data_IF_513960220791
#
_entry.id   IF_513960220791
#
_cell.length_a   1.000
_cell.length_b   1.000
_cell.length_c   1.000
_cell.angle_alpha   90.00
_cell.angle_beta   90.00
_cell.angle_gamma   90.00
#
_symmetry.space_group_name_H-M   'P 1'
#
loop_
_entity.id
_entity.type
_entity.pdbx_description
1 polymer ?
#
# COMPACT_ATOMS: atom_id res chain seq x y z
N UNK A 1 -12.89 -4.80 8.53
CA UNK A 1 -12.44 -5.60 7.48
C UNK A 1 -10.76 -5.47 7.52
N UNK A 2 -10.53 -7.37 8.18
CA UNK A 2 -9.02 -6.75 8.54
C UNK A 2 -8.11 -7.02 6.74
N UNK A 3 -6.76 -7.06 7.25
CA UNK A 3 -5.73 -6.30 5.99
C UNK A 3 -5.73 -7.65 5.12
N UNK A 4 -5.80 -8.85 6.08
CA UNK A 4 -5.68 -10.22 5.12
C UNK A 4 -6.99 -10.46 4.36
N UNK A 5 -8.22 -10.16 4.67
CA UNK A 5 -9.43 -10.42 3.61
C UNK A 5 -9.46 -9.51 2.95
N UNK A 6 -8.95 -8.07 2.69
CA UNK A 6 -8.92 -6.87 1.61
C UNK A 6 -7.81 -7.29 0.50
N UNK A 7 -6.70 -8.42 1.19
CA UNK A 7 -5.84 -8.69 0.16
C UNK A 7 -6.56 -9.32 -0.82
N UNK A 8 -7.21 -10.26 0.31
CA UNK A 8 -8.21 -11.68 -0.94
C UNK A 8 -8.76 -11.46 -2.15
N UNK A 9 -9.36 -9.96 -1.56
CA UNK A 9 -10.91 -9.44 -2.27
C UNK A 9 -10.06 -8.88 -3.94
N UNK A 10 -9.00 -7.86 -3.38
CA UNK A 10 -7.73 -7.97 -4.33
C UNK A 10 -6.90 -7.83 -4.95
N UNK A 11 -6.91 -9.85 -4.52
CA UNK A 11 -6.10 -10.36 -5.23
C UNK A 11 -7.23 -10.87 -6.67
N UNK A 12 -8.56 -10.97 -6.19
CA UNK A 12 -9.79 -11.28 -7.15
C UNK A 12 -10.29 -10.56 -7.76
N UNK A 13 -9.67 -8.77 -7.72
CA UNK A 13 -9.64 -7.80 -8.87
C UNK A 13 -8.67 -7.94 -9.31
N UNK A 14 -7.54 -7.73 -8.96
CA UNK A 14 -6.52 -8.09 -9.97
C UNK A 14 -6.33 -9.18 -11.15
N UNK A 15 -6.65 -10.09 -10.73
CA UNK A 15 -7.55 -11.58 -11.53
C UNK A 15 -8.73 -11.18 -12.62
N UNK A 16 -9.29 -10.19 -12.18
CA UNK A 16 -10.80 -10.01 -13.05
C UNK A 16 -10.12 -10.01 -14.86
N UNK A 17 -10.87 -11.02 -15.58
CA UNK A 17 -10.54 -10.22 -16.79
C UNK A 17 -10.77 -9.18 -17.27
N UNK A 18 -11.78 -8.06 -16.73
CA UNK A 18 -12.22 -7.16 -17.26
C UNK A 18 -11.11 -5.80 -16.88
N UNK A 19 -9.78 -6.14 -15.99
CA UNK A 19 -8.50 -5.59 -16.00
C UNK A 19 -7.23 -5.81 -16.80
N UNK A 20 -7.63 -6.98 -17.61
CA UNK A 20 -6.92 -7.40 -18.36
C UNK A 20 -6.40 -6.36 -19.43
N UNK A 21 -7.28 -5.78 -19.96
CA UNK A 21 -7.68 -4.57 -20.82
C UNK A 21 -6.78 -3.41 -20.77
N UNK A 22 -6.61 -3.01 -19.60
CA UNK A 22 -5.93 -2.10 -18.84
C UNK A 22 -4.52 -2.25 -18.73
N UNK A 23 -4.36 -3.50 -18.15
CA UNK A 23 -2.78 -3.65 -18.43
C UNK A 23 -2.39 -3.96 -19.58
N UNK A 24 -2.59 -4.08 -20.65
CA UNK A 24 -2.29 -4.29 -22.19
C UNK A 24 -2.75 -2.51 -22.28
N UNK A 25 -3.11 -1.46 -22.20
CA UNK A 25 -3.04 -0.48 -22.36
C UNK A 25 -1.94 0.09 -21.69
N UNK A 26 -1.31 -0.76 -20.51
CA UNK A 26 -0.41 0.24 -19.36
C UNK A 26 1.05 -0.47 -20.47
N UNK A 27 1.36 -1.24 -20.84
CA UNK A 27 1.94 -1.51 -21.72
C UNK A 27 2.59 -0.91 -23.06
N UNK A 28 1.84 -0.28 -23.62
CA UNK A 28 1.70 0.65 -24.48
C UNK A 28 2.39 1.78 -23.96
N UNK A 29 2.55 2.27 -23.12
CA UNK A 29 3.09 3.30 -22.44
C UNK A 29 4.49 3.50 -21.27
N UNK A 30 4.38 2.17 -20.57
CA UNK A 30 5.37 1.47 -20.09
C UNK A 30 6.37 0.22 -20.23
N UNK A 31 7.62 0.93 -21.04
CA UNK A 31 8.44 -0.15 -21.24
C UNK A 31 8.74 -1.76 -20.50
N UNK A 32 8.73 -1.54 -19.91
CA UNK A 32 9.34 -2.43 -18.05
C UNK A 32 7.82 -3.51 -18.09
N UNK A 33 6.68 -2.75 -18.39
CA UNK A 33 5.63 -3.88 -18.09
C UNK A 33 5.58 -4.31 -19.91
N UNK A 34 6.44 -4.41 -20.83
CA UNK A 34 6.07 -5.29 -21.85
C UNK A 34 6.64 -6.40 -21.89
N UNK A 35 7.65 -6.41 -21.09
CA UNK A 35 8.54 -7.93 -21.10
C UNK A 35 7.22 -8.79 -20.46
N UNK A 36 6.16 -8.82 -19.74
CA UNK A 36 5.34 -9.43 -19.09
C UNK A 36 3.97 -9.62 -19.79
N UNK A 37 3.79 -10.51 -19.92
CA UNK A 37 2.23 -11.17 -20.62
C UNK A 37 1.11 -10.56 -19.63
N UNK A 38 1.50 -11.02 -18.13
CA UNK A 38 0.11 -10.34 -17.73
C UNK A 38 0.51 -9.42 -16.12
N UNK A 39 -0.32 -8.96 -15.36
CA UNK A 39 0.09 -8.10 -14.50
C UNK A 39 0.71 -8.79 -13.26
N UNK A 40 -0.35 -10.43 -13.33
CA UNK A 40 0.62 -11.83 -12.35
C UNK A 40 1.36 -11.58 -12.44
N UNK A 41 2.58 -11.66 -13.62
CA UNK A 41 3.86 -11.93 -14.20
C UNK A 41 4.89 -11.04 -13.18
N UNK A 42 4.19 -9.78 -13.30
CA UNK A 42 4.63 -8.58 -12.76
C UNK A 42 4.53 -8.48 -11.34
N UNK A 43 3.41 -9.03 -10.82
CA UNK A 43 3.18 -9.41 -9.20
C UNK A 43 4.76 -10.57 -8.33
N UNK A 44 4.64 -11.46 -9.48
CA UNK A 44 5.48 -12.85 -8.78
C UNK A 44 6.56 -12.18 -9.13
N UNK A 45 7.33 -11.12 -10.05
CA UNK A 45 8.70 -10.50 -9.69
C UNK A 45 8.77 -9.92 -8.72
N UNK A 46 7.67 -8.62 -8.01
CA UNK A 46 7.59 -8.15 -6.96
C UNK A 46 7.50 -8.91 -5.40
N UNK A 47 7.11 -10.17 -5.59
CA UNK A 47 6.99 -10.93 -4.54
C UNK A 47 7.71 -11.84 -4.16
N UNK A 48 9.15 -12.34 -5.13
CA UNK A 48 10.51 -12.80 -5.20
C UNK A 48 11.36 -11.88 -4.48
N UNK A 49 11.82 -13.26 -2.95
CA UNK A 49 12.66 -12.21 -2.33
C UNK A 49 13.79 -12.31 -3.20
N UNK A 50 14.29 -12.69 -3.82
CA UNK A 50 15.63 -12.88 -4.40
C UNK A 50 16.13 -11.55 -4.64
N UNK A 51 18.04 -11.10 -4.17
CA UNK A 51 17.97 -9.54 -4.35
C UNK A 51 18.49 -9.43 -5.78
N UNK A 52 18.95 -11.11 -6.40
CA UNK A 52 19.28 -10.91 -8.07
C UNK A 52 18.35 -10.00 -8.52
N UNK A 53 16.79 -9.13 -8.25
CA UNK A 53 16.19 -9.09 -9.10
C UNK A 53 15.88 -7.58 -8.92
N UNK A 54 16.81 -6.91 -8.14
CA UNK A 54 16.37 -5.77 -7.33
C UNK A 54 16.33 -4.54 -8.52
N UNK A 55 17.00 -4.18 -9.42
CA UNK A 55 17.00 -3.54 -10.83
C UNK A 55 15.55 -3.50 -11.74
N UNK A 56 15.29 -5.05 -11.60
CA UNK A 56 13.97 -5.13 -11.99
C UNK A 56 12.69 -4.23 -11.19
N UNK A 57 12.35 -5.34 -10.11
CA UNK A 57 11.93 -4.63 -9.03
C UNK A 57 11.32 -3.24 -8.77
N UNK A 58 12.91 -2.71 -8.70
CA UNK A 58 12.51 -0.80 -9.02
C UNK A 58 12.09 -0.14 -10.06
N UNK A 59 12.40 -0.93 -11.88
CA UNK A 59 12.35 -0.69 -12.87
C UNK A 59 9.95 -0.56 -12.91
N UNK A 60 9.72 -2.27 -12.24
CA UNK A 60 8.26 -1.94 -12.38
C UNK A 60 7.67 -1.43 -11.54
N UNK A 61 8.10 -1.60 -10.13
CA UNK A 61 7.45 -0.83 -9.01
C UNK A 61 7.41 1.31 -9.90
N UNK A 62 8.30 1.43 -10.26
CA UNK A 62 8.15 3.21 -10.99
C UNK A 62 7.68 2.98 -11.70
N UNK A 63 6.81 2.26 -12.42
CA UNK A 63 6.38 1.75 -14.12
C UNK A 63 4.96 1.64 -13.28
N UNK A 64 4.63 0.56 -12.31
CA UNK A 64 3.10 1.09 -11.77
C UNK A 64 2.78 2.22 -10.88
N UNK A 65 4.03 2.61 -10.22
CA UNK A 65 3.73 4.02 -9.82
C UNK A 65 3.34 5.18 -11.20
N UNK A 66 3.87 5.02 -11.94
CA UNK A 66 3.76 5.91 -13.06
C UNK A 66 2.60 5.55 -13.92
N UNK A 67 2.25 4.59 -13.74
CA UNK A 67 0.46 4.22 -14.29
C UNK A 67 -0.63 4.81 -13.05
N UNK A 68 -0.41 4.56 -12.11
CA UNK A 68 -1.45 4.94 -10.76
C UNK A 68 -1.86 6.71 -11.40
N UNK A 69 -0.12 6.89 -10.87
CA UNK A 69 -0.45 8.67 -10.92
C UNK A 69 -0.94 9.04 -12.51
N UNK A 70 -0.91 8.73 -13.72
CA UNK A 70 -1.12 8.87 -15.13
C UNK A 70 -2.58 8.36 -15.09
N UNK A 71 -3.00 7.84 -14.48
CA UNK A 71 -4.82 7.37 -14.34
C UNK A 71 -4.95 6.53 -13.11
N UNK A 72 -5.41 7.24 -12.04
CA UNK A 72 -5.91 6.79 -10.85
C UNK A 72 -7.30 5.92 -11.04
N UNK A 73 -6.74 4.44 -10.87
CA UNK A 73 -8.06 3.38 -11.27
C UNK A 73 -8.15 2.85 -9.69
N UNK A 74 -9.20 1.68 -9.69
CA UNK A 74 -8.99 1.01 -8.30
C UNK A 74 -8.41 0.16 -8.57
N UNK A 75 -8.13 -0.67 -10.56
CA UNK A 75 -7.11 -1.77 -10.46
C UNK A 75 -5.49 -1.41 -10.32
N UNK A 76 -5.14 -0.38 -9.85
CA UNK A 76 -3.95 -0.04 -9.83
C UNK A 76 -3.28 -0.03 -8.23
N UNK A 77 -4.56 0.31 -7.52
CA UNK A 77 -4.34 0.50 -6.00
C UNK A 77 -4.58 -1.01 -5.61
N UNK A 78 -5.52 -2.06 -6.63
CA UNK A 78 -5.40 -3.64 -5.81
C UNK A 78 -4.26 -4.35 -6.13
N UNK A 79 -2.99 -3.47 -7.18
CA UNK A 79 -2.06 -3.79 -7.83
C UNK A 79 -0.86 -3.55 -6.78
N UNK A 80 -1.06 -2.21 -6.17
CA UNK A 80 -0.24 -2.10 -5.72
C UNK A 80 0.05 -2.50 -4.28
N UNK A 81 -1.54 -2.75 -3.30
CA UNK A 81 -1.38 -3.64 -1.75
C UNK A 81 -1.37 -4.96 -2.59
N UNK A 82 -1.68 -5.81 -3.44
CA UNK A 82 -1.08 -6.79 -3.39
C UNK A 82 0.64 -6.82 -3.67
N UNK A 83 1.30 -5.85 -4.63
CA UNK A 83 2.50 -5.85 -4.34
C UNK A 83 3.17 -6.11 -2.84
N UNK A 84 2.94 -4.74 -2.55
CA UNK A 84 3.09 -4.63 -1.24
C UNK A 84 2.87 -4.84 0.16
N UNK A 85 1.72 -6.17 0.11
CA UNK A 85 1.09 -6.82 1.23
C UNK A 85 1.96 -7.00 2.47
N UNK A 86 2.82 -7.47 1.59
CA UNK A 86 3.82 -8.43 2.94
C UNK A 86 4.73 -6.82 3.70
N UNK A 87 4.98 -5.83 3.06
CA UNK A 87 5.41 -4.41 3.73
C UNK A 87 4.48 -4.63 4.47
N UNK A 88 3.12 -4.13 4.28
CA UNK A 88 1.59 -3.50 5.47
C UNK A 88 1.50 -4.41 6.03
N UNK A 89 1.93 -6.07 6.26
CA UNK A 89 1.24 -6.69 6.99
C UNK A 89 1.69 -6.42 7.85
N UNK A 90 3.49 -6.82 8.14
CA UNK A 90 4.94 -6.19 8.67
C UNK A 90 4.94 -5.02 9.70
N UNK A 91 4.22 -4.07 8.50
CA UNK A 91 4.21 -2.60 9.32
C UNK A 91 3.38 -2.94 10.25
N UNK A 92 1.83 -3.63 9.76
CA UNK A 92 0.56 -3.60 11.11
C UNK A 92 0.95 -4.54 11.82
N UNK A 93 1.69 -5.68 11.94
CA UNK A 93 2.00 -6.69 13.11
C UNK A 93 3.39 -5.76 14.21
N UNK A 94 3.98 -4.77 13.40
CA UNK A 94 4.93 -3.70 14.89
C UNK A 94 4.13 -2.88 15.59
N UNK A 95 2.50 -2.65 15.32
CA UNK A 95 2.00 -1.68 15.87
C UNK A 95 1.28 -2.89 17.30
N UNK A 96 1.59 -2.39 18.02
CA UNK A 96 1.36 -3.26 19.15
C UNK A 96 0.50 -2.58 20.40
N UNK A 97 -0.89 -2.83 20.93
CA UNK A 97 -1.41 -2.37 22.11
C UNK A 97 -2.88 -2.52 21.67
N UNK A 98 -3.95 -2.27 22.69
CA UNK A 98 -5.24 -1.87 22.43
C UNK A 98 -5.99 -0.55 22.03
N UNK A 99 -4.70 0.25 22.21
CA UNK A 99 -5.00 1.74 22.31
C UNK A 99 -6.11 2.31 20.70
N UNK A 100 -5.84 1.56 19.62
CA UNK A 100 -6.76 1.51 18.27
C UNK A 100 -7.20 0.14 17.70
N UNK A 101 -8.49 0.16 17.61
CA UNK A 101 -8.90 -1.04 17.23
C UNK A 101 -8.58 -1.64 16.12
N UNK A 102 -7.98 -2.93 15.92
CA UNK A 102 -7.73 -3.74 15.01
C UNK A 102 -8.36 -3.47 14.03
N UNK A 103 -9.44 -2.89 13.32
CA UNK A 103 -9.73 -2.25 11.84
C UNK A 103 -9.57 -1.47 11.59
N UNK A 104 -9.83 -0.26 12.92
CA UNK A 104 -9.21 0.96 12.72
C UNK A 104 -7.94 0.83 12.33
N UNK A 105 -7.12 0.24 12.72
CA UNK A 105 -5.53 -0.01 12.49
C UNK A 105 -4.90 -0.37 11.12
N UNK A 106 -6.29 -1.62 10.88
CA UNK A 106 -5.96 -2.01 9.21
C UNK A 106 -6.35 -0.56 8.08
N UNK A 107 -7.44 -0.11 8.46
CA UNK A 107 -8.12 1.26 7.65
C UNK A 107 -6.55 2.46 7.60
N UNK A 108 -5.93 2.73 8.95
CA UNK A 108 -4.51 3.33 8.85
C UNK A 108 -3.88 3.04 8.08
N UNK A 109 -3.38 1.68 8.14
CA UNK A 109 -2.29 1.54 7.01
C UNK A 109 -2.49 1.41 5.74
N UNK A 110 -3.76 1.04 5.36
CA UNK A 110 -4.08 1.84 4.34
C UNK A 110 -4.35 3.04 3.66
N UNK A 111 -4.64 3.43 4.34
CA UNK A 111 -5.13 5.11 3.71
C UNK A 111 -3.96 6.10 3.77
N UNK A 112 -2.69 5.55 4.66
CA UNK A 112 -1.49 5.89 4.88
C UNK A 112 -0.62 5.52 3.54
N UNK A 113 -0.60 4.05 2.89
CA UNK A 113 -0.27 3.64 1.34
C UNK A 113 -0.54 4.49 0.62
N UNK A 114 -1.67 4.52 0.72
CA UNK A 114 -2.27 5.16 -0.71
C UNK A 114 -2.16 6.68 -0.80
N UNK A 115 -2.30 7.65 0.62
CA UNK A 115 -1.68 8.92 0.42
C UNK A 115 0.07 8.93 0.10
N UNK A 116 0.47 8.03 0.24
CA UNK A 116 1.84 8.34 0.14
C UNK A 116 1.60 7.77 -1.44
N UNK A 117 1.62 7.01 -2.23
CA UNK A 117 1.36 6.31 -3.23
C UNK A 117 1.21 7.59 -4.23
N UNK A 118 -0.10 8.21 -4.16
CA UNK A 118 -0.74 9.49 -4.33
C UNK A 118 0.61 10.48 -4.63
N UNK A 119 0.82 10.70 -3.25
CA UNK A 119 2.06 11.72 -3.35
C UNK A 119 3.36 11.85 -3.89
N UNK A 120 3.91 10.16 -3.93
CA UNK A 120 5.07 9.83 -4.44
C UNK A 120 5.92 10.54 -5.18
N UNK A 121 7.19 10.87 -4.79
CA UNK A 121 7.97 12.57 -5.05
C UNK A 121 9.01 11.40 -6.76
N UNK A 122 8.23 10.75 -7.74
CA UNK A 122 8.98 10.10 -8.17
C UNK A 122 10.00 10.42 -9.55
N UNK A 123 9.78 11.87 -9.80
CA UNK A 123 10.44 12.59 -10.78
C UNK A 123 12.10 13.18 -9.71
N UNK A 124 11.76 13.42 -8.75
CA UNK A 124 12.73 13.55 -7.57
C UNK A 124 13.75 12.42 -7.40
N UNK A 125 12.83 11.39 -7.52
CA UNK A 125 13.99 9.83 -6.98
C UNK A 125 14.33 9.15 -7.96
N UNK A 126 15.64 8.33 -8.50
CA UNK A 126 16.22 7.94 -9.20
C UNK A 126 16.00 6.57 -9.13
N UNK A 127 16.25 6.30 -7.65
CA UNK A 127 16.18 4.80 -7.24
C UNK A 127 16.00 4.68 -5.76
N UNK A 128 15.90 3.42 -5.07
CA UNK A 128 15.05 3.05 -4.10
C UNK A 128 14.05 3.27 -3.58
N UNK A 129 13.01 3.24 -4.90
CA UNK A 129 11.41 3.39 -4.65
C UNK A 129 11.18 2.92 -3.81
N UNK A 130 10.53 1.54 -3.47
CA UNK A 130 10.44 0.65 -2.78
C UNK A 130 10.70 1.01 -1.18
N UNK A 131 11.91 1.43 -0.59
CA UNK A 131 12.35 1.48 -0.10
C UNK A 131 12.04 2.98 0.81
N UNK A 132 11.74 3.97 -0.42
CA UNK A 132 11.27 4.98 -0.33
C UNK A 132 9.78 5.04 0.35
N UNK A 133 9.39 4.17 -0.18
CA UNK A 133 7.68 4.06 -0.29
C UNK A 133 7.34 3.61 1.11
N UNK A 134 8.25 2.14 1.37
CA UNK A 134 8.08 1.63 3.33
C UNK A 134 8.27 2.83 3.67
N UNK A 135 9.62 3.70 3.92
CA UNK A 135 10.06 4.97 4.94
C UNK A 135 8.95 6.06 4.98
N UNK A 136 8.25 6.12 3.37
CA UNK A 136 7.12 7.35 3.47
C UNK A 136 5.75 6.66 4.23
N UNK A 137 5.20 5.59 3.88
CA UNK A 137 4.31 5.11 4.18
C UNK A 137 4.67 4.46 5.68
N UNK A 138 5.80 3.88 6.60
CA UNK A 138 5.70 4.31 7.71
C UNK A 138 5.76 5.11 8.66
N UNK A 139 5.74 6.68 8.03
CA UNK A 139 6.03 7.44 9.16
C UNK A 139 4.83 8.29 8.91
N UNK A 140 4.02 7.77 7.75
CA UNK A 140 2.73 7.71 7.55
C UNK A 140 1.54 7.39 8.92
N UNK A 141 1.55 5.87 8.88
CA UNK A 141 1.10 5.36 9.86
C UNK A 141 1.35 5.49 11.33
N UNK A 142 2.63 5.88 11.47
CA UNK A 142 3.13 5.82 13.15
C UNK A 142 2.43 7.43 13.62
N UNK A 143 2.48 8.35 12.06
CA UNK A 143 2.05 9.84 12.60
C UNK A 143 0.34 9.95 12.99
N UNK A 144 -0.50 9.16 12.16
CA UNK A 144 -1.98 8.93 12.18
C UNK A 144 -2.18 7.87 13.47
N UNK A 145 -1.84 6.79 13.78
CA UNK A 145 -1.71 5.93 14.82
C UNK A 145 -2.00 6.84 16.55
N UNK A 146 -0.75 7.64 16.57
CA UNK A 146 -0.40 8.68 17.00
C UNK A 146 -1.03 9.77 17.41
N UNK A 147 -2.37 10.03 16.59
CA UNK A 147 -2.99 11.10 16.81
C UNK A 147 -4.31 10.81 16.75
N UNK A 148 -4.60 9.19 16.43
CA UNK A 148 -5.98 8.61 16.88
C UNK A 148 -5.72 8.25 18.64
N UNK A 149 -4.50 7.66 18.94
CA UNK A 149 -4.15 7.32 20.39
C UNK A 149 -4.49 8.85 21.11
N UNK A 150 -4.00 10.22 20.74
CA UNK A 150 -4.52 11.04 21.46
C UNK A 150 -5.81 11.66 21.68
N UNK A 151 -6.49 11.38 20.21
CA UNK A 151 -7.81 11.99 20.33
C UNK A 151 -8.98 11.14 20.96
N UNK A 152 -8.46 9.34 21.31
CA UNK A 152 -9.22 8.79 21.80
C UNK A 152 -8.99 9.12 23.38
N UNK A 153 -7.70 9.25 23.74
CA UNK A 153 -7.45 9.95 25.69
C UNK A 153 -8.24 10.89 25.70
N UNK A 154 -8.08 11.95 24.76
CA UNK A 154 -8.87 12.97 25.13
C UNK A 154 -10.57 12.78 25.36
N UNK A 155 -11.20 11.71 24.42
CA UNK A 155 -12.42 11.37 24.33
C UNK A 155 -13.11 10.59 25.65
N UNK A 156 -12.07 10.12 26.27
CA UNK A 156 -11.62 8.97 27.33
C UNK A 156 -11.74 10.13 28.78
N UNK A 157 -11.13 11.10 28.80
CA UNK A 157 -11.01 12.14 29.59
C UNK A 157 -12.22 13.19 29.56
N UNK A 158 -13.44 13.66 28.74
CA UNK A 158 -14.34 13.94 28.57
C UNK A 158 -15.35 13.87 28.78
N UNK A 159 -15.45 12.15 29.17
CA UNK A 159 -16.35 11.60 29.47
C UNK A 159 -17.02 11.50 31.37
N UNK A 160 -17.92 12.18 31.89
CA UNK A 160 -18.25 12.74 32.78
C UNK A 160 -18.63 11.69 34.02
N UNK A 161 -18.48 10.59 33.65
CA UNK A 161 -19.07 9.53 34.51
C UNK A 161 -18.04 8.98 35.45
N UNK A 162 -16.71 9.48 35.63
CA UNK A 162 -15.74 8.93 37.12
C UNK A 162 -15.66 10.88 37.55
N UNK A 163 -16.80 11.29 37.50
CA UNK A 163 -16.81 12.01 39.06
C UNK A 163 -18.11 12.12 39.42
N UNK A 164 -18.59 10.60 40.53
CA UNK A 164 -19.20 10.84 41.87
C UNK A 164 -19.07 9.16 41.57
N UNK A 165 -18.52 8.73 42.64
CA UNK A 165 -18.28 7.78 43.89
C UNK A 165 -17.53 7.97 45.09
#
# INVERSE_FOLDING_TARGET
MGLHQMKCALRAEVRAERNQKRFEEAKKHQLELREHETVLSVLAVLGDESALRYAEKEALTRALLREHMRRPHPFWNAVLVVAFYPMLARLRGRIFGDAVPGDDLDQIVLSSFFEVVRDFPLSQRRDRTCMYLRQMTQREVFKRVRAEQRDLEQVRFDDPEDISR
#
